data_IF_135348837352
#
_entry.id   IF_135348837352
#
_cell.length_a   1.000
_cell.length_b   1.000
_cell.length_c   1.000
_cell.angle_alpha   90.00
_cell.angle_beta   90.00
_cell.angle_gamma   90.00
#
_symmetry.space_group_name_H-M   'P 1'
#
loop_
_entity.id
_entity.type
_entity.pdbx_description
1 polymer ?
#
# COMPACT_ATOMS: atom_id res chain seq x y z
N UNK A 1 7.19 5.15 4.70
CA UNK A 1 7.13 4.17 5.43
C UNK A 1 8.09 2.95 4.47
N UNK A 2 8.79 2.53 5.05
CA UNK A 2 9.67 1.52 4.46
C UNK A 2 8.69 -0.08 4.20
N UNK A 3 8.96 -0.64 2.87
CA UNK A 3 8.71 -1.78 2.75
C UNK A 3 8.47 -2.91 3.51
N UNK A 4 9.68 -3.23 4.02
CA UNK A 4 9.89 -3.94 5.36
C UNK A 4 9.13 -4.18 6.14
N UNK A 5 8.66 -2.46 7.20
CA UNK A 5 7.49 -2.46 7.80
C UNK A 5 6.15 -2.51 8.04
N UNK A 6 5.61 -2.89 6.92
CA UNK A 6 4.52 -2.89 6.37
C UNK A 6 3.98 -4.09 7.01
N UNK A 7 4.47 -5.12 6.78
CA UNK A 7 3.65 -6.65 7.79
C UNK A 7 3.55 -6.77 9.24
N UNK A 8 4.73 -6.25 10.00
CA UNK A 8 4.89 -5.94 10.98
C UNK A 8 3.66 -4.49 11.97
N UNK A 9 3.55 -3.86 10.99
CA UNK A 9 2.35 -3.16 11.02
C UNK A 9 1.11 -3.35 10.88
N UNK A 10 0.80 -4.50 10.00
CA UNK A 10 -0.28 -5.00 9.40
C UNK A 10 -0.39 -5.88 11.00
N UNK A 11 0.38 -6.63 11.33
CA UNK A 11 0.43 -7.45 12.05
C UNK A 11 0.08 -6.61 13.64
N UNK A 12 0.18 -5.17 13.93
CA UNK A 12 -0.10 -4.45 15.33
C UNK A 12 -1.48 -4.13 15.03
N UNK A 13 -2.23 -3.76 14.43
CA UNK A 13 -3.51 -3.26 13.41
C UNK A 13 -4.73 -4.55 13.81
N UNK A 14 -3.95 -5.79 13.28
CA UNK A 14 -4.74 -6.75 13.25
C UNK A 14 -4.87 -7.53 14.40
N UNK A 15 -4.02 -7.23 15.65
CA UNK A 15 -4.11 -7.67 17.20
C UNK A 15 -5.22 -6.52 17.95
N UNK A 16 -5.10 -5.32 17.32
CA UNK A 16 -6.42 -4.21 17.65
C UNK A 16 -7.59 -4.44 17.35
N UNK A 17 -7.62 -5.25 16.94
CA UNK A 17 -9.06 -6.17 16.63
C UNK A 17 -9.78 -5.13 15.08
N UNK A 18 -9.07 -4.45 14.16
CA UNK A 18 -9.79 -3.09 13.53
C UNK A 18 -9.50 -4.59 12.38
N UNK A 19 -10.88 -4.18 11.32
CA UNK A 19 -10.77 -4.76 10.19
C UNK A 19 -10.78 -3.76 9.02
N UNK A 20 -10.54 -2.69 9.06
CA UNK A 20 -10.12 -1.60 7.90
C UNK A 20 -9.37 -0.59 8.09
N UNK A 21 -8.31 -0.59 6.97
CA UNK A 21 -6.96 0.01 6.83
C UNK A 21 -7.23 1.15 5.62
N UNK A 22 -7.28 2.71 5.74
CA UNK A 22 -7.31 3.68 4.95
C UNK A 22 -5.93 4.43 5.01
N UNK A 23 -5.55 4.47 3.42
CA UNK A 23 -3.83 5.10 2.66
C UNK A 23 -4.27 6.02 1.90
N UNK A 24 -3.58 6.82 1.36
CA UNK A 24 -3.32 7.79 0.48
C UNK A 24 -2.63 7.01 -0.78
N UNK A 25 -2.88 7.22 -1.54
CA UNK A 25 -2.33 6.99 -2.96
C UNK A 25 -2.06 7.70 -3.88
N UNK A 26 -0.94 8.77 -3.72
CA UNK A 26 -0.42 10.02 -4.93
C UNK A 26 0.01 9.05 -6.18
N UNK A 27 -1.28 9.66 -7.10
CA UNK A 27 -0.86 9.04 -8.65
C UNK A 27 0.53 9.43 -9.18
N UNK A 28 0.22 10.76 -9.04
CA UNK A 28 1.76 11.62 -9.73
C UNK A 28 3.09 10.55 -8.97
N UNK A 29 3.03 10.04 -8.23
CA UNK A 29 4.37 9.28 -7.61
C UNK A 29 4.28 7.90 -8.29
N UNK A 30 3.26 7.39 -8.22
CA UNK A 30 3.49 6.04 -9.37
C UNK A 30 3.64 6.21 -10.74
N UNK A 31 2.97 7.33 -11.34
CA UNK A 31 3.35 7.89 -12.72
C UNK A 31 5.26 8.00 -12.54
N UNK A 32 5.66 7.00 -13.48
CA UNK A 32 7.04 7.54 -13.55
C UNK A 32 7.51 8.04 -14.65
N UNK A 33 6.41 7.81 -15.70
CA UNK A 33 6.71 9.23 -16.85
C UNK A 33 5.35 9.68 -17.50
N UNK A 34 5.24 10.27 -18.36
CA UNK A 34 3.87 10.79 -18.45
C UNK A 34 3.01 9.79 -18.98
N UNK A 35 1.61 9.32 -18.41
CA UNK A 35 0.58 8.20 -18.42
C UNK A 35 1.56 7.10 -18.45
N UNK A 36 3.07 6.54 -17.85
CA UNK A 36 3.27 5.21 -17.20
C UNK A 36 3.40 5.07 -15.54
N UNK A 37 2.43 3.82 -15.82
CA UNK A 37 2.53 3.70 -14.67
C UNK A 37 3.15 2.59 -13.98
N UNK A 38 3.64 2.69 -12.36
CA UNK A 38 4.50 1.28 -11.77
C UNK A 38 3.86 1.18 -10.54
N UNK A 39 3.03 -0.02 -9.99
CA UNK A 39 2.48 -0.53 -8.98
C UNK A 39 3.17 -1.58 -8.06
N UNK A 40 4.39 -2.52 -8.91
CA UNK A 40 4.84 -3.23 -8.66
C UNK A 40 6.56 -3.29 -7.81
N UNK A 41 6.72 -1.82 -7.64
CA UNK A 41 8.30 -1.30 -6.55
C UNK A 41 8.90 -1.41 -7.43
N UNK A 42 9.38 -1.54 -8.47
CA UNK A 42 10.25 -1.99 -9.28
C UNK A 42 11.23 -0.74 -9.50
N UNK A 43 10.76 0.91 -9.72
CA UNK A 43 11.40 1.68 -9.08
C UNK A 43 11.63 2.19 -7.91
N UNK A 44 10.88 1.71 -7.23
CA UNK A 44 11.34 2.04 -5.26
C UNK A 44 10.29 1.30 -4.87
N UNK A 45 11.19 0.30 -3.78
CA UNK A 45 10.61 -0.71 -3.08
C UNK A 45 8.88 0.12 -2.30
N UNK A 46 8.45 1.17 -2.20
CA UNK A 46 7.31 1.89 -1.52
C UNK A 46 6.49 2.28 -2.08
N UNK A 47 6.52 2.19 -3.48
CA UNK A 47 6.06 2.06 -4.56
C UNK A 47 5.06 0.62 -5.45
N UNK A 48 5.20 -0.28 -4.20
CA UNK A 48 4.55 -1.45 -4.21
C UNK A 48 3.12 -1.76 -3.98
N UNK A 49 2.55 -0.92 -4.50
CA UNK A 49 0.88 -1.08 -3.71
C UNK A 49 0.24 -1.99 -4.07
N UNK A 50 0.75 -2.93 -5.44
CA UNK A 50 0.18 -4.14 -5.32
C UNK A 50 0.33 -4.92 -4.50
N UNK A 51 1.71 -5.14 -3.91
CA UNK A 51 2.32 -6.07 -2.45
C UNK A 51 1.58 -5.19 -1.41
N UNK A 52 1.68 -4.00 -1.38
CA UNK A 52 0.64 -3.42 0.24
C UNK A 52 -0.77 -4.13 -0.08
N UNK A 53 -1.48 -4.15 -1.10
CA UNK A 53 -2.86 -4.61 -1.31
C UNK A 53 -2.99 -6.14 -1.15
N UNK A 54 -2.08 -6.71 -1.63
CA UNK A 54 -1.83 -8.03 -1.38
C UNK A 54 -1.55 -8.73 0.18
N UNK A 55 -0.42 -7.71 1.05
CA UNK A 55 -0.72 -8.34 2.36
C UNK A 55 -1.63 -7.86 2.99
N UNK A 56 -2.20 -6.77 2.31
CA UNK A 56 -3.83 -6.10 3.59
C UNK A 56 -5.01 -7.76 3.48
N UNK A 57 -4.91 -7.46 2.39
CA UNK A 57 -5.63 -8.99 1.94
C UNK A 57 -5.35 -10.59 2.74
N UNK A 58 -3.88 -10.78 2.85
CA UNK A 58 -3.52 -11.45 3.31
C UNK A 58 -4.18 -11.76 4.87
N UNK A 59 -3.85 -10.63 5.40
CA UNK A 59 -4.10 -10.65 6.87
C UNK A 59 -5.58 -10.11 7.18
N UNK A 60 -6.63 -10.07 5.86
CA UNK A 60 -8.02 -10.06 6.36
C UNK A 60 -8.55 -8.46 6.37
N UNK A 61 -8.10 -7.65 5.87
CA UNK A 61 -8.23 -6.11 6.19
C UNK A 61 -8.69 -5.44 4.95
N UNK A 62 -9.80 -5.08 5.11
CA UNK A 62 -10.99 -4.08 4.18
C UNK A 62 -9.87 -2.91 3.63
N UNK A 63 -9.79 -2.67 2.21
CA UNK A 63 -8.70 -1.46 2.03
C UNK A 63 -9.32 0.05 1.67
N UNK A 64 -9.40 0.65 2.23
CA UNK A 64 -9.96 2.33 1.68
C UNK A 64 -8.76 2.94 1.01
N UNK A 65 -8.28 3.01 -0.60
CA UNK A 65 -7.83 4.04 -1.20
C UNK A 65 -8.06 5.04 -1.42
N UNK A 66 -7.39 6.14 -0.91
CA UNK A 66 -7.75 7.32 -1.41
C UNK A 66 -6.54 8.13 -2.25
N UNK A 67 -7.48 8.20 -4.05
CA UNK A 67 -5.90 8.26 -4.97
C UNK A 67 -5.95 10.21 -4.21
N UNK A 68 -4.50 10.50 -4.29
CA UNK A 68 -4.57 12.11 -4.80
C UNK A 68 -3.72 12.35 -6.25
N UNK A 69 -4.56 13.00 -7.06
CA UNK A 69 -3.84 13.62 -7.75
C UNK A 69 -2.70 14.67 -7.63
#
# INVERSE_FOLDING_TARGET
MLRENWESVLKVIKKMGLPLITTYVPWNYHELERRVYGFEGKSSPQRDLKGFLELSKKYGFYVFLRPRS
#
